data_IF_962195432408
#
_entry.id   IF_962195432408
#
_cell.length_a   1.000
_cell.length_b   1.000
_cell.length_c   1.000
_cell.angle_alpha   90.00
_cell.angle_beta   90.00
_cell.angle_gamma   90.00
#
_symmetry.space_group_name_H-M   'P 1'
#
loop_
_entity.id
_entity.type
_entity.pdbx_description
1 polymer ?
#
# COMPACT_ATOMS: atom_id res chain seq x y z
N UNK A 1 -33.65 -1.78 -1.19
CA UNK A 1 -33.58 -0.61 -0.72
C UNK A 1 -31.41 -0.86 -1.51
N UNK A 2 -31.56 0.66 -2.20
CA UNK A 2 -30.29 0.73 -2.04
C UNK A 2 -29.32 1.64 -1.48
N UNK A 3 -28.27 1.85 -1.02
CA UNK A 3 -27.31 2.90 -0.30
C UNK A 3 -26.57 3.67 -1.60
N UNK A 4 -26.85 4.92 -1.42
CA UNK A 4 -26.17 5.35 -2.42
C UNK A 4 -24.44 5.75 -1.97
N UNK A 5 -24.15 5.12 -0.68
CA UNK A 5 -22.65 5.39 -0.43
C UNK A 5 -21.95 4.14 -1.09
N UNK A 6 -20.81 3.94 -1.39
CA UNK A 6 -19.84 2.80 -1.68
C UNK A 6 -18.79 2.62 -0.55
N UNK A 7 -19.31 3.39 0.58
CA UNK A 7 -18.37 3.36 1.82
C UNK A 7 -18.69 2.18 2.97
N UNK A 8 -18.70 2.10 3.95
CA UNK A 8 -19.16 1.28 5.09
C UNK A 8 -19.94 2.45 5.97
N UNK A 9 -21.39 1.99 5.93
CA UNK A 9 -22.51 2.60 6.29
C UNK A 9 -23.62 1.46 7.42
N UNK A 10 -23.47 1.76 8.43
CA UNK A 10 -24.68 0.63 9.12
C UNK A 10 -25.89 1.29 8.92
N UNK A 11 -26.72 0.94 7.77
CA UNK A 11 -27.75 1.63 7.63
C UNK A 11 -29.05 0.40 7.86
N UNK A 12 -30.19 0.89 7.94
CA UNK A 12 -31.11 0.38 8.64
C UNK A 12 -32.39 0.85 7.66
N UNK A 13 -33.46 -0.41 7.35
CA UNK A 13 -34.61 -0.31 6.87
C UNK A 13 -35.66 -0.61 7.61
N UNK A 14 -36.82 0.41 7.82
CA UNK A 14 -37.90 0.33 8.35
C UNK A 14 -39.32 0.52 7.24
N UNK A 15 -40.29 -0.24 8.13
CA UNK A 15 -41.44 -0.25 7.20
C UNK A 15 -42.22 0.31 8.18
N UNK A 16 -43.22 1.10 8.38
CA UNK A 16 -44.00 1.38 9.41
C UNK A 16 -43.65 1.45 10.46
N UNK A 17 -42.74 2.48 10.77
CA UNK A 17 -41.33 2.52 11.88
C UNK A 17 -41.04 1.02 12.66
N UNK A 18 -41.21 0.02 11.88
CA UNK A 18 -40.58 -1.49 12.55
C UNK A 18 -39.27 -1.45 11.61
N UNK A 19 -38.54 -2.05 12.23
CA UNK A 19 -37.06 -2.41 11.72
C UNK A 19 -37.57 -3.50 10.89
N UNK A 20 -36.89 -3.51 9.62
CA UNK A 20 -37.18 -4.69 8.45
C UNK A 20 -35.57 -5.52 8.02
N UNK A 21 -34.64 -4.73 8.19
CA UNK A 21 -33.51 -4.87 8.01
C UNK A 21 -32.49 -4.00 8.77
N UNK A 22 -31.12 -4.76 9.22
CA UNK A 22 -29.92 -3.64 9.55
C UNK A 22 -28.83 -4.41 8.93
N UNK A 23 -28.02 -3.91 8.19
CA UNK A 23 -26.99 -3.67 7.27
C UNK A 23 -25.93 -4.31 8.30
N UNK A 24 -25.43 -6.05 8.20
CA UNK A 24 -24.56 -6.24 9.24
C UNK A 24 -23.45 -7.19 7.75
N UNK A 25 -22.50 -7.40 8.11
CA UNK A 25 -21.80 -7.71 7.38
C UNK A 25 -20.82 -9.18 8.05
N UNK A 26 -21.55 -9.17 9.36
CA UNK A 26 -20.82 -10.22 10.21
C UNK A 26 -21.39 -11.61 9.45
N UNK A 27 -20.25 -12.60 9.55
CA UNK A 27 -20.77 -13.98 8.43
C UNK A 27 -20.82 -14.00 7.05
N UNK A 28 -20.73 -12.94 6.67
CA UNK A 28 -21.02 -12.87 5.18
C UNK A 28 -19.58 -12.58 4.69
N UNK A 29 -19.90 -12.70 3.50
CA UNK A 29 -18.74 -12.88 2.12
C UNK A 29 -18.41 -11.30 1.21
N UNK A 30 -17.27 -10.73 1.97
CA UNK A 30 -17.20 -9.14 1.89
C UNK A 30 -16.10 -9.31 0.73
N UNK A 31 -16.16 -8.32 -0.44
CA UNK A 31 -14.99 -7.84 -1.30
C UNK A 31 -14.74 -6.91 -0.84
N UNK A 32 -13.36 -6.95 -0.55
CA UNK A 32 -12.47 -5.39 -0.66
C UNK A 32 -11.55 -5.73 -2.06
N UNK A 33 -11.22 -4.49 -2.92
CA UNK A 33 -10.84 -4.55 -3.91
C UNK A 33 -9.87 -3.21 -3.64
N UNK A 34 -8.47 -3.01 -4.63
CA UNK A 34 -7.91 -1.61 -4.21
C UNK A 34 -7.76 -1.22 -5.78
N UNK A 35 -7.75 -0.48 -6.00
CA UNK A 35 -8.30 0.44 -7.46
C UNK A 35 -6.67 1.05 -7.64
N UNK A 36 -5.91 0.90 -7.06
CA UNK A 36 -4.52 1.75 -7.37
C UNK A 36 -3.22 0.23 -7.92
N UNK A 37 -2.77 0.44 -8.63
CA UNK A 37 -1.30 0.12 -8.80
C UNK A 37 -0.43 -0.54 -8.06
N UNK A 38 -0.54 0.94 -7.22
CA UNK A 38 0.99 1.76 -6.63
C UNK A 38 1.18 0.49 -5.27
N UNK A 39 2.71 0.20 -5.26
CA UNK A 39 3.13 -0.72 -4.32
C UNK A 39 3.23 0.09 -3.00
N UNK A 40 3.38 1.32 -2.84
CA UNK A 40 2.85 1.95 -1.62
C UNK A 40 1.90 1.92 -0.94
N UNK A 41 1.09 2.17 -1.76
CA UNK A 41 -0.64 2.00 -1.28
C UNK A 41 -1.08 1.02 -1.11
N UNK A 42 -0.53 -0.22 -1.87
CA UNK A 42 -1.06 -1.76 -1.25
C UNK A 42 -0.65 -1.97 -0.12
N UNK A 43 1.34 -1.55 0.21
CA UNK A 43 1.69 -1.85 1.40
C UNK A 43 0.50 -1.43 2.40
N UNK A 44 0.45 0.24 2.31
CA UNK A 44 -0.57 0.62 3.25
C UNK A 44 -1.57 0.52 4.03
N UNK A 45 -2.71 -0.10 2.56
CA UNK A 45 -3.93 -0.76 2.82
C UNK A 45 -4.20 -1.56 3.15
N UNK A 46 -3.10 -3.32 2.87
CA UNK A 46 -3.18 -4.35 3.36
C UNK A 46 -3.71 -4.69 4.58
N UNK A 47 -3.12 -4.26 5.69
CA UNK A 47 -3.33 -4.56 7.16
C UNK A 47 -4.44 -3.89 7.62
N UNK A 48 -5.38 -3.14 6.91
CA UNK A 48 -6.12 -3.12 7.54
C UNK A 48 -7.66 -3.79 7.09
N UNK A 49 -7.55 -4.59 5.94
CA UNK A 49 -8.23 -5.75 5.43
C UNK A 49 -8.15 -6.79 6.70
N UNK A 50 -7.24 -6.82 7.23
CA UNK A 50 -7.18 -7.69 8.35
C UNK A 50 -8.24 -6.99 9.64
N UNK A 51 -7.61 -5.78 10.22
CA UNK A 51 -8.43 -5.59 11.05
C UNK A 51 -10.07 -5.01 10.77
N UNK A 52 -10.22 -4.77 9.72
CA UNK A 52 -11.84 -5.43 9.07
C UNK A 52 -12.61 -6.13 9.47
N UNK A 53 -11.79 -7.29 8.80
CA UNK A 53 -12.24 -8.70 9.13
C UNK A 53 -12.49 -8.78 10.59
N UNK A 54 -11.30 -8.69 11.45
CA UNK A 54 -11.72 -8.97 12.72
C UNK A 54 -12.28 -8.44 13.39
N UNK A 55 -13.02 -7.09 12.83
CA UNK A 55 -13.83 -6.02 13.59
C UNK A 55 -15.19 -6.70 13.42
N UNK A 56 -15.49 -6.61 12.11
CA UNK A 56 -16.63 -6.72 11.77
C UNK A 56 -17.29 -8.40 11.40
N UNK A 57 -16.16 -9.45 11.99
CA UNK A 57 -16.32 -10.76 11.94
C UNK A 57 -16.39 -11.43 10.24
N UNK A 58 -16.40 -11.00 9.47
CA UNK A 58 -17.03 -11.30 8.00
C UNK A 58 -15.83 -12.43 7.15
N UNK A 59 -16.26 -12.85 6.20
CA UNK A 59 -15.51 -13.76 5.35
C UNK A 59 -15.21 -12.96 4.29
N UNK A 60 -13.59 -12.19 4.59
CA UNK A 60 -13.01 -11.06 3.58
C UNK A 60 -12.55 -11.86 2.09
N UNK A 61 -12.96 -11.53 0.72
CA UNK A 61 -12.30 -11.48 -0.18
C UNK A 61 -11.44 -10.53 -0.46
N UNK A 62 -10.39 -10.23 -0.88
CA UNK A 62 -9.15 -9.24 -1.67
C UNK A 62 -8.79 -9.54 -2.53
N UNK A 63 -8.48 -8.14 -3.58
CA UNK A 63 -8.22 -7.72 -5.21
C UNK A 63 -7.29 -6.83 -4.89
N UNK A 64 -6.30 -7.27 -5.13
CA UNK A 64 -5.08 -6.25 -5.76
C UNK A 64 -3.97 -7.06 -6.38
N UNK A 65 -3.37 -5.59 -7.23
CA UNK A 65 -2.27 -5.78 -8.37
C UNK A 65 -1.11 -6.45 -8.13
N UNK A 66 -1.10 -6.84 -6.52
CA UNK A 66 0.30 -7.29 -5.60
C UNK A 66 0.03 -8.63 -4.95
N UNK A 67 -1.26 -9.60 -5.70
CA UNK A 67 -1.71 -10.47 -4.48
C UNK A 67 -0.65 -11.29 -3.66
N UNK A 68 0.03 -11.91 -5.02
CA UNK A 68 1.14 -12.72 -4.70
C UNK A 68 2.13 -12.41 -3.51
N UNK A 69 2.10 -11.31 -3.39
CA UNK A 69 3.30 -10.31 -1.82
C UNK A 69 2.11 -11.05 -0.70
N UNK A 70 1.11 -11.39 -0.73
CA UNK A 70 0.58 -11.75 0.47
C UNK A 70 -0.24 -13.03 0.95
N UNK A 71 -0.60 -13.48 -0.16
CA UNK A 71 -0.97 -15.27 -0.42
C UNK A 71 -0.57 -15.93 0.14
N UNK A 72 0.18 -16.23 -0.12
CA UNK A 72 1.22 -17.29 0.90
C UNK A 72 1.84 -17.17 2.40
N UNK A 73 1.56 -15.77 3.09
CA UNK A 73 1.99 -15.33 4.24
C UNK A 73 1.29 -15.79 5.46
N UNK A 74 1.66 -16.54 6.42
CA UNK A 74 1.18 -17.06 7.72
C UNK A 74 -0.21 -15.72 7.99
N UNK A 75 0.01 -15.23 8.12
CA UNK A 75 -1.25 -13.85 8.39
C UNK A 75 -2.30 -13.71 7.80
N UNK A 76 -2.05 -13.82 6.21
CA UNK A 76 -3.30 -13.78 5.49
C UNK A 76 -4.01 -14.86 4.55
N UNK A 77 -3.17 -16.23 5.67
CA UNK A 77 -4.18 -17.65 5.25
C UNK A 77 -6.01 -17.72 5.31
N UNK A 78 -5.95 -17.03 5.97
CA UNK A 78 -7.67 -16.67 6.23
C UNK A 78 -8.81 -15.67 5.28
N UNK A 79 -7.67 -14.88 4.42
CA UNK A 79 -8.01 -13.70 3.27
C UNK A 79 -7.72 -15.19 1.96
N UNK A 80 -9.17 -14.42 1.22
CA UNK A 80 -9.25 -15.23 -0.10
C UNK A 80 -8.92 -13.94 -0.96
N UNK A 81 -7.56 -14.23 -1.74
CA UNK A 81 -7.41 -13.64 -2.93
C UNK A 81 -7.78 -14.17 -4.36
N UNK A 82 -8.34 -13.17 -4.86
CA UNK A 82 -8.36 -12.69 -6.37
C UNK A 82 -8.78 -11.74 -7.17
N UNK A 83 -7.82 -12.41 -8.32
CA UNK A 83 -7.41 -11.53 -9.25
C UNK A 83 -8.15 -10.39 -9.61
N UNK A 84 -7.34 -9.01 -9.81
CA UNK A 84 -8.27 -7.60 -10.25
C UNK A 84 -9.54 -8.24 -11.33
N UNK A 85 -10.60 -7.34 -11.79
CA UNK A 85 -11.49 -7.69 -12.58
C UNK A 85 -11.98 -9.26 -12.15
N UNK A 86 -11.95 -10.24 -11.90
CA UNK A 86 -13.10 -11.39 -11.59
C UNK A 86 -14.07 -11.29 -11.24
N UNK A 87 -14.85 -11.35 -11.10
CA UNK A 87 -16.52 -11.60 -10.72
C UNK A 87 -16.53 -12.35 -9.09
N UNK A 88 -16.94 -11.78 -8.39
CA UNK A 88 -17.13 -12.44 -7.20
C UNK A 88 -18.70 -12.34 -6.76
N UNK A 89 -19.35 -13.37 -6.44
CA UNK A 89 -20.63 -13.26 -5.74
C UNK A 89 -20.60 -12.84 -3.85
N UNK A 90 -20.90 -11.30 -3.86
CA UNK A 90 -20.90 -11.12 -2.15
C UNK A 90 -21.97 -10.24 -1.55
N UNK A 91 -21.88 -10.47 -0.46
CA UNK A 91 -22.59 -9.77 0.41
C UNK A 91 -22.49 -8.09 0.10
N UNK A 92 -21.06 -7.58 0.24
CA UNK A 92 -20.60 -6.10 0.05
C UNK A 92 -19.29 -6.11 -0.37
N UNK A 93 -19.32 -4.86 -1.33
CA UNK A 93 -17.96 -4.61 -2.25
C UNK A 93 -17.86 -3.36 -1.93
N UNK A 94 -16.55 -3.02 -1.43
CA UNK A 94 -15.87 -1.98 -0.86
C UNK A 94 -14.90 -1.76 -1.86
N UNK A 95 -15.07 -0.77 -2.70
CA UNK A 95 -13.24 -0.53 -3.72
C UNK A 95 -12.65 0.78 -2.37
N UNK A 96 -11.44 0.60 -2.61
CA UNK A 96 -10.07 1.34 -2.11
C UNK A 96 -9.34 1.97 -3.03
N UNK A 97 -9.52 3.30 -2.94
CA UNK A 97 -9.10 4.43 -3.85
C UNK A 97 -9.33 6.08 -4.10
N UNK A 98 -8.74 6.31 -5.20
CA UNK A 98 -9.01 8.02 -5.27
C UNK A 98 -9.56 8.23 -5.92
N UNK A 99 -11.11 8.48 -5.93
CA UNK A 99 -12.05 8.37 -7.22
C UNK A 99 -12.49 9.60 -7.46
N UNK A 100 -12.52 9.99 -8.77
CA UNK A 100 -13.06 11.33 -9.46
C UNK A 100 -14.06 10.95 -10.65
N UNK A 101 -15.06 11.92 -10.78
CA UNK A 101 -15.90 11.66 -11.73
C UNK A 101 -15.88 13.56 -12.48
N UNK A 102 -15.57 13.07 -13.62
CA UNK A 102 -15.17 14.69 -14.30
C UNK A 102 -14.45 15.83 -13.57
N UNK A 103 -12.79 14.96 -13.43
CA UNK A 103 -11.86 15.51 -12.47
C UNK A 103 -12.06 16.13 -11.29
N UNK A 104 -13.35 15.73 -10.51
CA UNK A 104 -14.19 16.42 -9.39
C UNK A 104 -13.73 15.16 -8.11
N UNK A 105 -13.38 15.19 -6.71
CA UNK A 105 -13.34 14.50 -6.24
C UNK A 105 -14.78 13.83 -5.90
N UNK A 106 -15.26 12.25 -5.99
CA UNK A 106 -16.26 11.90 -5.22
C UNK A 106 -16.54 11.69 -3.87
N UNK A 107 -16.47 12.72 -3.09
CA UNK A 107 -16.29 12.69 -1.29
C UNK A 107 -17.99 13.11 -0.89
N UNK A 108 -17.98 11.94 -0.21
CA UNK A 108 -19.38 11.44 0.81
C UNK A 108 -20.34 10.94 -0.44
N UNK A 109 -19.62 10.01 -1.84
CA UNK A 109 -20.08 8.61 -2.38
C UNK A 109 -19.24 7.67 -2.23
N UNK A 110 -18.27 7.77 -3.21
CA UNK A 110 -16.87 6.84 -2.85
C UNK A 110 -16.08 6.90 -1.41
N UNK A 111 -15.72 8.12 -1.40
CA UNK A 111 -14.59 8.41 -0.66
C UNK A 111 -15.50 9.28 0.40
N UNK A 112 -15.56 8.96 1.93
CA UNK A 112 -16.34 9.84 2.96
C UNK A 112 -15.40 10.85 3.27
N UNK A 113 -13.99 11.49 2.80
CA UNK A 113 -13.14 12.44 2.75
C UNK A 113 -12.95 12.67 1.41
N UNK A 114 -12.32 14.13 1.23
CA UNK A 114 -11.12 14.16 -0.21
C UNK A 114 -9.91 13.38 0.05
N UNK A 115 -9.23 12.66 -0.55
CA UNK A 115 -8.25 11.75 -0.37
C UNK A 115 -7.08 12.16 -0.34
N UNK A 116 -7.16 13.71 -1.25
CA UNK A 116 -5.53 14.22 -1.04
C UNK A 116 -5.28 15.07 0.34
N UNK A 117 -6.30 15.13 1.06
CA UNK A 117 -6.25 16.13 1.83
C UNK A 117 -6.06 15.07 3.15
N UNK A 118 -6.08 13.92 3.49
CA UNK A 118 -5.52 13.45 4.27
C UNK A 118 -4.99 12.10 4.32
N UNK A 119 -3.94 11.73 5.06
CA UNK A 119 -2.49 10.34 4.89
C UNK A 119 -3.48 9.30 4.73
N UNK A 120 -2.44 8.60 3.47
CA UNK A 120 -2.71 7.75 2.64
C UNK A 120 -3.63 5.97 3.44
N UNK A 121 -3.26 6.06 4.79
CA UNK A 121 -3.94 4.79 5.52
C UNK A 121 -5.33 5.64 6.04
N UNK A 122 -5.52 6.89 6.02
CA UNK A 122 -7.37 7.05 6.35
C UNK A 122 -7.60 6.88 5.37
N UNK A 123 -7.74 6.66 3.93
CA UNK A 123 -8.27 6.23 3.02
C UNK A 123 -9.44 4.78 3.31
N UNK A 124 -8.33 4.12 3.10
CA UNK A 124 -8.72 2.98 3.65
C UNK A 124 -10.04 2.67 5.06
N UNK A 125 -9.42 3.15 6.22
CA UNK A 125 -9.91 3.28 7.42
C UNK A 125 -11.29 3.74 7.10
N UNK A 126 -11.39 5.35 6.89
CA UNK A 126 -12.60 5.80 5.97
C UNK A 126 -13.28 5.45 5.81
N UNK A 127 -13.26 4.49 4.80
CA UNK A 127 -13.86 3.87 3.21
C UNK A 127 -14.35 2.79 4.27
N UNK A 128 -13.85 1.78 5.21
CA UNK A 128 -14.32 0.91 5.97
C UNK A 128 -14.30 0.59 7.28
N UNK A 129 -14.21 1.99 7.76
CA UNK A 129 -14.81 2.00 8.95
C UNK A 129 -14.26 1.76 9.98
N UNK A 130 -13.03 1.29 9.61
CA UNK A 130 -12.16 1.20 10.36
C UNK A 130 -11.38 1.82 11.96
N UNK A 131 -10.64 1.66 12.91
CA UNK A 131 -9.86 2.71 13.69
C UNK A 131 -8.96 3.16 12.64
N UNK A 132 -8.44 4.82 12.86
CA UNK A 132 -7.04 5.16 11.89
C UNK A 132 -5.77 4.72 12.88
N UNK A 133 -5.02 3.88 12.90
CA UNK A 133 -3.73 3.38 12.85
C UNK A 133 -2.87 2.99 12.35
N UNK A 134 -1.54 3.64 12.57
CA UNK A 134 -0.14 2.52 11.80
C UNK A 134 -0.55 0.88 12.35
N UNK A 135 -0.31 0.05 11.56
CA UNK A 135 -0.13 -1.42 11.73
C UNK A 135 0.90 -2.05 10.29
N UNK A 136 1.50 -2.77 11.36
CA UNK A 136 2.61 -3.60 10.41
C UNK A 136 1.82 -4.41 9.04
N UNK A 137 3.05 -4.39 8.42
CA UNK A 137 2.28 -5.24 6.88
C UNK A 137 2.25 -6.55 6.59
N UNK A 138 2.99 -6.90 7.37
CA UNK A 138 3.10 -8.60 7.62
C UNK A 138 3.66 -8.62 6.68
N UNK A 139 4.49 -8.20 5.91
CA UNK A 139 5.20 -8.77 4.57
C UNK A 139 6.54 -8.94 4.91
N UNK A 140 7.19 -10.25 4.88
CA UNK A 140 8.19 -11.05 5.09
C UNK A 140 8.73 -11.32 3.89
N UNK A 141 8.98 -10.76 3.01
CA UNK A 141 10.06 -11.68 1.86
C UNK A 141 11.12 -12.05 2.25
N UNK A 142 11.92 -13.08 3.61
CA UNK A 142 12.28 -13.92 3.94
C UNK A 142 13.76 -13.31 3.12
N UNK A 143 14.47 -11.99 3.97
CA UNK A 143 15.78 -11.77 3.41
C UNK A 143 16.74 -13.19 3.61
N UNK A 144 17.75 -13.39 2.68
CA UNK A 144 18.78 -13.83 1.98
C UNK A 144 20.01 -13.14 3.05
N UNK A 145 21.10 -13.63 2.46
CA UNK A 145 22.22 -13.75 2.69
C UNK A 145 22.67 -12.14 1.93
N UNK A 146 23.31 -10.99 3.21
CA UNK A 146 23.96 -9.82 3.11
C UNK A 146 24.33 -9.59 1.37
N UNK A 147 23.95 -8.78 0.51
CA UNK A 147 24.33 -8.73 -0.78
C UNK A 147 25.43 -7.98 -0.70
N UNK A 148 25.98 -6.86 -0.37
CA UNK A 148 27.20 -6.52 -0.19
C UNK A 148 28.12 -6.65 0.82
N UNK A 149 29.26 -6.71 1.13
CA UNK A 149 30.21 -7.04 2.18
C UNK A 149 30.16 -5.93 3.16
N UNK A 150 30.55 -4.44 2.43
CA UNK A 150 30.68 -3.65 3.07
C UNK A 150 29.64 -2.73 3.11
N UNK A 151 29.50 -1.70 4.43
CA UNK A 151 28.95 -0.79 4.80
C UNK A 151 28.12 0.18 3.43
N UNK A 152 26.83 -0.24 3.27
CA UNK A 152 26.15 0.88 1.95
C UNK A 152 24.68 1.18 2.60
N UNK A 153 24.43 2.13 1.88
CA UNK A 153 23.19 3.36 1.84
C UNK A 153 22.64 3.13 0.59
N UNK A 154 21.31 2.72 0.75
CA UNK A 154 20.71 2.55 -0.92
C UNK A 154 19.76 3.99 -1.03
N UNK A 155 19.69 4.26 -1.64
CA UNK A 155 19.11 5.38 -2.44
C UNK A 155 18.13 5.25 -3.54
N UNK A 156 17.17 6.20 -3.64
CA UNK A 156 16.03 6.22 -4.40
C UNK A 156 15.48 7.17 -4.69
N UNK A 157 16.23 7.45 -5.76
CA UNK A 157 16.27 9.21 -6.29
C UNK A 157 15.06 9.20 -7.36
N UNK A 158 14.44 8.27 -7.81
CA UNK A 158 13.06 8.41 -8.86
C UNK A 158 12.19 8.19 -8.23
N UNK A 159 10.96 8.97 -9.01
CA UNK A 159 9.20 8.89 -8.53
C UNK A 159 8.93 8.77 -9.70
N UNK A 160 7.24 8.13 -9.47
CA UNK A 160 6.77 8.36 -10.74
C UNK A 160 5.69 9.74 -10.75
N UNK A 161 6.44 10.46 -9.76
CA UNK A 161 5.55 12.00 -9.89
C UNK A 161 7.39 12.82 -9.56
N UNK A 162 7.69 13.38 -10.77
CA UNK A 162 8.74 14.33 -11.50
C UNK A 162 8.92 15.46 -10.11
N UNK A 163 7.72 16.07 -9.88
CA UNK A 163 7.85 17.00 -8.99
C UNK A 163 8.19 16.91 -7.92
N UNK A 164 8.19 15.12 -7.26
CA UNK A 164 9.30 14.66 -5.97
C UNK A 164 10.61 14.56 -6.16
N UNK A 165 10.85 14.72 -6.97
CA UNK A 165 12.66 14.49 -7.28
C UNK A 165 13.37 15.44 -7.39
N UNK A 166 14.15 15.58 -6.65
CA UNK A 166 15.19 15.66 -5.91
C UNK A 166 16.54 16.11 -6.94
N UNK A 167 17.14 17.49 -7.25
CA UNK A 167 17.76 17.65 -8.51
C UNK A 167 19.31 16.51 -8.64
N UNK A 168 19.21 16.38 -9.84
CA UNK A 168 20.56 15.02 -9.58
C UNK A 168 22.03 15.77 -9.30
N UNK A 169 21.78 16.65 -9.55
CA UNK A 169 23.41 17.08 -8.59
C UNK A 169 23.54 17.21 -7.04
N UNK A 170 22.35 17.51 -7.01
CA UNK A 170 22.11 17.28 -5.17
C UNK A 170 22.60 15.89 -5.22
N UNK A 171 21.92 14.66 -5.87
CA UNK A 171 22.25 13.54 -5.28
C UNK A 171 23.47 13.00 -5.74
N UNK A 172 24.07 13.90 -6.54
CA UNK A 172 25.72 13.59 -6.77
C UNK A 172 26.57 14.11 -5.29
N UNK A 173 26.42 15.03 -5.47
CA UNK A 173 26.68 15.61 -4.12
C UNK A 173 27.06 14.85 -3.01
N UNK A 174 25.27 14.44 -2.55
CA UNK A 174 25.32 13.83 -1.59
C UNK A 174 26.49 12.37 -1.53
N UNK A 175 26.21 11.08 -3.15
CA UNK A 175 26.86 10.15 -3.05
C UNK A 175 28.38 10.31 -2.67
N UNK A 176 29.00 11.25 -3.19
CA UNK A 176 30.54 11.91 -3.08
C UNK A 176 30.47 11.86 -1.36
N UNK A 177 29.80 12.91 -0.61
CA UNK A 177 29.87 13.17 0.92
C UNK A 177 29.58 11.27 1.82
N UNK A 178 29.19 10.38 1.35
CA UNK A 178 28.59 9.06 1.74
C UNK A 178 29.76 8.72 1.11
N UNK A 179 30.52 8.56 0.06
CA UNK A 179 31.60 7.89 -0.18
C UNK A 179 32.85 8.35 0.35
N UNK A 180 33.22 9.24 0.80
CA UNK A 180 34.38 10.08 1.78
C UNK A 180 33.87 9.50 3.53
N UNK A 181 32.62 9.27 3.52
CA UNK A 181 32.46 8.71 4.92
C UNK A 181 32.72 7.35 4.97
N UNK A 182 32.78 6.46 3.55
CA UNK A 182 33.56 5.20 3.72
C UNK A 182 32.00 3.90 3.57
N UNK A 183 30.98 4.56 2.75
CA UNK A 183 29.95 3.95 2.51
C UNK A 183 29.89 3.49 0.89
N UNK A 184 29.24 2.35 0.50
CA UNK A 184 28.89 2.33 -0.16
C UNK A 184 27.47 2.72 -0.90
N UNK A 185 26.96 3.81 -2.48
CA UNK A 185 25.89 4.59 -2.42
C UNK A 185 25.12 3.18 -3.28
N UNK A 186 24.18 2.52 -3.25
CA UNK A 186 23.64 1.75 -4.03
C UNK A 186 22.16 2.43 -4.54
N UNK A 187 21.80 2.70 -5.84
CA UNK A 187 20.82 2.97 -6.23
C UNK A 187 19.54 1.47 -6.82
N UNK A 188 18.66 1.38 -6.00
CA UNK A 188 17.65 0.44 -6.01
C UNK A 188 16.33 0.77 -6.33
N UNK A 189 16.24 2.07 -7.71
CA UNK A 189 15.56 2.60 -7.86
C UNK A 189 15.08 1.55 -9.81
N UNK A 190 14.42 1.82 -9.87
CA UNK A 190 14.08 0.71 -11.17
C UNK A 190 15.19 1.52 -12.59
N UNK A 191 14.93 2.96 -12.90
CA UNK A 191 16.10 3.40 -13.51
C UNK A 191 17.31 3.66 -13.25
N UNK A 192 18.25 3.42 -13.98
CA UNK A 192 19.59 3.68 -13.39
C UNK A 192 19.81 5.32 -13.13
N UNK A 193 20.73 5.85 -12.22
CA UNK A 193 21.61 6.95 -12.19
C UNK A 193 22.93 7.41 -11.92
N UNK A 194 22.80 8.14 -12.63
CA UNK A 194 24.43 8.36 -13.24
C UNK A 194 25.42 9.33 -11.59
N UNK A 195 26.44 8.36 -11.27
CA UNK A 195 27.38 9.27 -10.67
C UNK A 195 28.31 8.71 -10.44
N UNK A 196 29.53 9.45 -10.32
CA UNK A 196 30.94 8.25 -10.14
C UNK A 196 31.00 6.93 -8.66
N UNK A 197 30.35 7.47 -7.59
CA UNK A 197 30.17 6.51 -6.90
C UNK A 197 28.84 5.51 -6.18
N UNK A 198 28.05 5.65 -7.41
CA UNK A 198 26.97 5.05 -7.21
C UNK A 198 26.65 3.77 -8.41
N UNK A 199 26.54 2.69 -7.41
CA UNK A 199 26.13 1.16 -7.87
C UNK A 199 25.04 1.43 -8.08
N UNK A 200 24.66 0.96 -9.60
CA UNK A 200 23.21 0.93 -10.27
C UNK A 200 22.94 -0.59 -9.92
N UNK A 201 21.70 -0.70 -8.98
CA UNK A 201 20.86 -2.18 -9.37
C UNK A 201 19.75 -1.74 -9.88
N UNK A 202 19.58 -1.91 -11.45
CA UNK A 202 18.21 -1.98 -11.71
C UNK A 202 17.29 -3.07 -12.09
N UNK A 203 15.88 -2.36 -12.24
CA UNK A 203 15.12 -3.85 -12.49
C UNK A 203 15.10 -4.94 -11.18
N UNK A 204 15.24 -4.69 -10.21
CA UNK A 204 15.23 -5.71 -8.96
C UNK A 204 13.81 -6.13 -9.34
N UNK A 205 13.41 -7.22 -8.37
CA UNK A 205 12.15 -7.85 -8.61
C UNK A 205 12.39 -7.45 -6.54
N UNK A 206 11.44 -7.24 -6.19
CA UNK A 206 10.53 -6.67 -4.87
C UNK A 206 11.45 -7.88 -3.69
N UNK A 207 11.74 -9.11 -3.72
CA UNK A 207 12.25 -9.66 -2.67
C UNK A 207 13.73 -9.27 -2.62
N UNK A 208 14.48 -9.13 -4.19
CA UNK A 208 15.68 -8.41 -4.52
C UNK A 208 16.11 -7.57 -3.66
N UNK A 209 14.83 -6.71 -3.52
CA UNK A 209 14.90 -4.98 -3.52
C UNK A 209 15.29 -4.41 -1.98
N UNK A 210 13.64 -6.12 -1.27
CA UNK A 210 13.45 -5.86 0.29
C UNK A 210 15.24 -6.16 0.33
N UNK A 211 15.69 -7.17 0.22
CA UNK A 211 17.27 -7.72 0.63
C UNK A 211 18.54 -7.04 0.51
N UNK A 212 18.23 -5.48 -0.28
CA UNK A 212 19.09 -4.76 -0.65
C UNK A 212 18.85 -3.28 0.87
N UNK A 213 17.26 -3.11 0.74
CA UNK A 213 16.86 -2.34 1.72
C UNK A 213 17.23 -3.41 3.17
N UNK A 214 16.92 -4.31 3.63
CA UNK A 214 17.01 -4.84 4.71
C UNK A 214 18.22 -4.80 5.78
N UNK A 215 19.43 -5.14 4.69
CA UNK A 215 20.51 -5.08 5.09
C UNK A 215 21.30 -3.89 4.82
N UNK A 216 20.81 -2.80 4.08
CA UNK A 216 21.19 -0.82 4.04
C UNK A 216 21.34 -0.57 5.53
N UNK A 217 22.63 0.15 5.83
CA UNK A 217 22.81 0.75 6.50
C UNK A 217 21.70 2.55 7.52
N UNK A 218 21.49 2.51 5.92
CA UNK A 218 20.51 3.67 5.44
C UNK A 218 19.68 3.69 4.35
N UNK A 219 18.05 4.21 4.14
CA UNK A 219 17.58 4.33 3.37
C UNK A 219 17.69 5.92 3.10
N UNK A 220 17.76 6.53 1.92
CA UNK A 220 17.62 8.19 1.35
C UNK A 220 16.96 7.83 0.16
N UNK A 221 15.49 8.63 0.06
CA UNK A 221 14.88 8.57 -1.03
C UNK A 221 13.58 9.46 -0.73
N UNK A 222 12.30 9.17 -2.10
CA UNK A 222 11.58 9.68 -1.80
C UNK A 222 10.24 9.60 -1.94
N UNK A 223 9.35 9.87 -1.14
CA UNK A 223 7.94 9.65 -0.65
C UNK A 223 7.09 8.69 -1.96
N UNK A 224 7.88 7.48 -2.00
CA UNK A 224 7.75 6.85 -2.80
C UNK A 224 7.33 4.82 -2.33
N UNK A 225 7.05 4.32 -3.25
CA UNK A 225 6.77 2.68 -2.77
C UNK A 225 8.09 2.26 -2.21
N UNK A 226 9.17 2.26 -2.85
CA UNK A 226 10.40 2.15 -1.86
C UNK A 226 10.52 2.34 -0.69
N UNK A 227 10.06 3.72 0.03
CA UNK A 227 9.98 4.42 1.31
C UNK A 227 9.31 3.23 2.43
N UNK A 228 8.09 2.74 1.75
CA UNK A 228 7.17 2.24 2.91
C UNK A 228 7.88 0.34 3.00
N UNK A 229 8.61 0.10 2.29
CA UNK A 229 9.77 -1.11 2.11
C UNK A 229 10.77 -0.74 3.50
N UNK A 230 10.99 0.14 3.75
CA UNK A 230 12.18 0.31 4.96
C UNK A 230 11.57 0.52 6.07
N UNK A 231 10.78 1.14 6.12
CA UNK A 231 9.98 1.08 7.89
C UNK A 231 9.75 -0.46 8.64
N UNK A 232 9.51 -1.03 8.27
CA UNK A 232 9.65 -2.40 8.45
C UNK A 232 10.54 -3.03 8.45
#
# INVERSE_FOLDING_TARGET
>A
AKCSKEFYIPWIIKINNKIVHTFNVKDKKVKISFDSKSVGDTLAWMPHVLEFKKIYKCNVCVSTFHNEWFKNLKTYKDIEFIEPDIPCDVYAHYKIGWFKTDGVWDNGYKNPIQPNTIPLIKTITDILNVPYRELNYGVDFNHSKRPIKEKYICIGPRSTAGIKEWPHESWRELSELLHKDGYKVVNISYEGFEGKNIVNKKELDWPTTWNYLYHAEVFIGLGSGLSFFFFF
#
